data_IF_752357425649
#
_entry.id   IF_752357425649
#
_cell.length_a   1.000
_cell.length_b   1.000
_cell.length_c   1.000
_cell.angle_alpha   90.00
_cell.angle_beta   90.00
_cell.angle_gamma   90.00
#
_symmetry.space_group_name_H-M   'P 1'
#
loop_
_entity.id
_entity.type
_entity.pdbx_description
1 polymer ?
#
# COMPACT_ATOMS: atom_id res chain seq x y z
N UNK A 1 -9.73 5.62 -15.94
CA UNK A 1 -9.48 5.36 -15.11
C UNK A 1 -10.00 5.40 -13.82
N UNK A 2 -10.36 5.12 -12.77
CA UNK A 2 -11.52 6.14 -12.05
C UNK A 2 -10.58 5.77 -10.48
N UNK A 3 -10.06 7.16 -10.43
CA UNK A 3 -8.90 7.03 -9.29
C UNK A 3 -9.59 7.64 -7.89
N UNK A 4 -9.43 6.64 -6.85
CA UNK A 4 -10.08 7.18 -5.52
C UNK A 4 -8.62 8.20 -4.70
N UNK A 5 -9.85 9.15 -4.63
CA UNK A 5 -9.14 9.98 -3.05
C UNK A 5 -8.21 9.29 -2.61
N UNK A 6 -7.28 9.38 -1.42
CA UNK A 6 -6.66 8.90 -0.26
C UNK A 6 -7.62 8.46 0.71
N UNK A 7 -8.71 9.13 1.14
CA UNK A 7 -9.33 8.47 2.38
C UNK A 7 -9.80 7.12 1.49
N UNK A 8 -10.83 7.16 0.69
CA UNK A 8 -11.26 6.13 0.21
C UNK A 8 -10.21 5.26 -0.40
N UNK A 9 -9.46 5.27 -0.76
CA UNK A 9 -7.89 4.11 -0.87
C UNK A 9 -7.82 3.64 0.44
N UNK A 10 -7.47 4.48 1.74
CA UNK A 10 -7.64 4.12 3.56
C UNK A 10 -8.49 3.14 3.16
N UNK A 11 -9.94 3.55 2.79
CA UNK A 11 -11.29 2.31 3.27
C UNK A 11 -11.10 1.31 2.75
N UNK A 12 -10.51 1.44 1.39
CA UNK A 12 -10.06 -0.07 0.27
C UNK A 12 -9.62 -0.86 1.22
N UNK A 13 -8.33 0.02 1.54
CA UNK A 13 -6.63 -1.02 2.17
C UNK A 13 -7.54 -1.43 3.57
N UNK A 14 -8.01 -0.89 4.36
CA UNK A 14 -8.77 -1.19 5.60
C UNK A 14 -9.66 -2.55 5.64
N UNK A 15 -10.48 -2.78 4.55
CA UNK A 15 -11.42 -3.73 4.66
C UNK A 15 -10.67 -4.70 4.20
N UNK A 16 -9.58 -5.03 3.66
CA UNK A 16 -8.95 -5.99 3.11
C UNK A 16 -7.42 -6.60 3.81
N UNK A 17 -6.78 -5.70 4.62
CA UNK A 17 -5.83 -6.12 5.66
C UNK A 17 -5.67 -5.56 7.27
N UNK A 18 -6.83 -5.43 7.77
CA UNK A 18 -7.91 -4.73 8.65
C UNK A 18 -7.17 -3.80 9.31
N UNK A 19 -7.22 -3.21 10.16
CA UNK A 19 -7.04 -2.01 10.88
C UNK A 19 -7.63 -0.92 10.77
N UNK A 20 -7.40 0.69 11.36
CA UNK A 20 -7.91 1.82 11.32
C UNK A 20 -7.66 2.60 9.67
N UNK A 21 -8.81 2.95 8.86
CA UNK A 21 -8.45 4.35 7.99
C UNK A 21 -7.74 4.91 8.70
N UNK A 22 -8.07 5.59 9.45
CA UNK A 22 -6.95 6.81 9.74
C UNK A 22 -5.51 6.15 9.78
N UNK A 23 -4.96 5.49 10.34
CA UNK A 23 -3.60 4.83 9.84
C UNK A 23 -3.32 4.22 8.68
N UNK A 24 -3.86 3.94 7.94
CA UNK A 24 -3.71 3.52 6.26
C UNK A 24 -3.99 4.97 5.72
N UNK A 25 -4.69 5.82 6.14
CA UNK A 25 -4.45 7.58 5.63
C UNK A 25 -3.22 8.01 5.78
N UNK A 26 -2.40 7.78 6.82
CA UNK A 26 -1.23 8.06 7.27
C UNK A 26 -0.24 7.37 7.01
N UNK A 27 0.01 6.11 6.34
CA UNK A 27 0.32 5.38 5.80
C UNK A 27 0.61 5.60 4.37
N UNK A 28 -0.54 6.14 3.69
CA UNK A 28 -0.77 6.77 2.46
C UNK A 28 0.41 7.87 2.17
N UNK A 29 0.16 8.99 3.21
CA UNK A 29 1.09 10.04 2.96
C UNK A 29 2.38 9.95 3.13
N UNK A 30 2.44 8.89 3.90
CA UNK A 30 4.00 8.45 3.99
C UNK A 30 4.94 8.17 2.64
N UNK A 31 3.94 6.62 2.65
CA UNK A 31 4.58 5.60 1.22
C UNK A 31 5.25 6.57 0.50
N UNK A 32 4.72 8.00 -0.14
CA UNK A 32 5.08 8.65 -0.90
C UNK A 32 6.65 9.02 -1.37
N UNK A 33 7.19 8.68 0.05
CA UNK A 33 8.55 9.71 0.74
C UNK A 33 9.54 8.16 1.09
N UNK A 34 8.88 7.55 1.94
CA UNK A 34 9.62 6.43 3.07
C UNK A 34 9.18 4.96 2.20
N UNK A 35 8.70 4.57 1.17
CA UNK A 35 7.67 3.70 1.17
C UNK A 35 9.33 2.01 1.21
N UNK A 36 10.74 2.63 0.66
CA UNK A 36 11.53 1.95 1.18
C UNK A 36 11.95 1.42 2.38
N UNK A 37 11.31 2.32 3.70
CA UNK A 37 11.70 2.37 4.84
C UNK A 37 10.65 1.31 5.94
N UNK A 38 9.26 1.07 4.81
CA UNK A 38 7.93 0.56 4.99
C UNK A 38 8.24 -0.86 5.11
N UNK A 39 7.47 -1.08 3.81
CA UNK A 39 7.55 -2.64 3.46
C UNK A 39 8.04 -2.79 1.80
N UNK A 40 9.01 -1.74 1.31
CA UNK A 40 9.74 -2.00 0.27
C UNK A 40 8.50 -1.87 -1.07
N UNK A 41 7.64 -1.46 -0.91
CA UNK A 41 6.54 -1.38 -1.68
C UNK A 41 6.09 -0.33 -1.96
N UNK A 42 6.31 0.76 -3.56
CA UNK A 42 5.80 1.77 -3.51
C UNK A 42 4.62 2.04 -4.49
N UNK A 43 3.46 2.03 -3.76
CA UNK A 43 1.49 2.22 -4.27
C UNK A 43 2.13 3.35 -5.31
N UNK A 44 1.99 3.22 -6.64
CA UNK A 44 1.45 4.03 -7.69
C UNK A 44 0.71 5.12 -6.87
N UNK A 45 0.80 6.45 -7.39
CA UNK A 45 0.08 7.88 -6.82
C UNK A 45 0.20 8.92 -7.88
N UNK A 46 -1.34 8.93 -8.04
CA UNK A 46 -1.86 10.19 -9.12
C UNK A 46 -1.73 11.96 -8.71
N UNK A 47 -1.97 12.81 -9.27
CA UNK A 47 -2.29 13.72 -8.51
C UNK A 47 -3.48 14.47 -9.14
N UNK A 48 -4.63 14.48 -8.20
CA UNK A 48 -5.87 15.07 -8.87
C UNK A 48 -6.15 15.77 -8.35
N UNK A 49 -6.72 17.25 -8.47
CA UNK A 49 -6.61 18.76 -8.06
C UNK A 49 -5.53 18.41 -6.56
N UNK A 50 -4.75 19.10 -6.99
CA UNK A 50 -3.50 19.06 -5.71
C UNK A 50 -3.25 17.57 -4.58
N UNK A 51 -3.84 16.54 -4.92
CA UNK A 51 -4.65 15.75 -4.05
C UNK A 51 -3.62 14.58 -3.99
N UNK A 52 -3.16 13.47 -3.54
CA UNK A 52 -2.98 12.47 -4.09
C UNK A 52 -4.00 11.86 -4.17
N UNK A 53 -3.81 10.53 -5.54
CA UNK A 53 -4.98 9.93 -5.83
C UNK A 53 -4.71 8.87 -6.39
N UNK A 54 -5.12 6.88 -6.13
CA UNK A 54 -4.59 6.38 -6.52
C UNK A 54 -5.75 5.52 -7.22
N UNK A 55 -4.93 4.39 -7.87
CA UNK A 55 -6.10 3.73 -9.09
C UNK A 55 -6.12 2.46 -8.28
N UNK A 56 -7.48 1.66 -8.09
CA UNK A 56 -8.11 0.70 -7.69
C UNK A 56 -6.97 -0.67 -7.75
N UNK A 57 -6.61 -0.85 -8.71
CA UNK A 57 -5.53 -1.91 -9.46
C UNK A 57 -4.33 -1.72 -8.73
N UNK A 58 -3.35 -0.62 -8.21
CA UNK A 58 -2.01 -0.06 -7.53
C UNK A 58 -2.66 -0.54 -6.34
N UNK A 59 -3.78 -0.34 -5.22
CA UNK A 59 -4.34 -1.04 -4.26
C UNK A 59 -4.37 -2.22 -4.01
N UNK A 60 -4.73 -2.47 -4.94
CA UNK A 60 -5.08 -4.16 -4.41
C UNK A 60 -3.81 -5.00 -5.04
N UNK A 61 -2.90 -4.55 -5.90
CA UNK A 61 -1.71 -5.36 -5.94
C UNK A 61 -1.03 -4.65 -4.84
N UNK A 62 -0.76 -4.21 -3.76
CA UNK A 62 -0.42 -3.60 -2.61
C UNK A 62 -1.41 -4.53 -1.62
N UNK A 63 -2.97 -4.60 -1.43
CA UNK A 63 -2.87 -5.75 -0.29
C UNK A 63 -2.30 -7.26 -1.11
N UNK A 64 -1.99 -7.69 -2.14
CA UNK A 64 -1.67 -8.71 -2.47
C UNK A 64 -0.80 -8.63 -2.01
N UNK A 65 0.29 -8.38 -2.21
CA UNK A 65 1.71 -8.45 -1.80
C UNK A 65 1.65 -8.29 -0.03
N UNK A 66 0.84 -7.64 0.22
CA UNK A 66 0.85 -7.33 1.74
C UNK A 66 0.38 -8.58 2.88
N UNK A 67 -0.39 -9.21 1.60
CA UNK A 67 -1.14 -10.32 2.28
C UNK A 67 -0.67 -11.67 1.48
N UNK A 68 0.57 -11.97 0.99
CA UNK A 68 1.44 -12.73 0.37
C UNK A 68 3.08 -13.07 1.56
N UNK A 69 2.70 -14.17 2.66
CA UNK A 69 4.20 -13.84 3.61
C UNK A 69 4.93 -13.82 2.76
N UNK A 70 5.79 -12.78 3.48
CA UNK A 70 7.58 -12.83 2.52
C UNK A 70 8.33 -14.19 2.94
N UNK A 71 7.87 -14.79 2.51
CA UNK A 71 8.94 -16.02 1.86
C UNK A 71 10.46 -15.81 2.25
N UNK A 72 10.94 -15.37 3.54
CA UNK A 72 12.21 -15.35 4.21
C UNK A 72 12.70 -16.06 3.44
N UNK A 73 13.63 -16.09 2.09
CA UNK A 73 14.75 -16.84 1.93
C UNK A 73 15.82 -16.44 2.66
N UNK A 74 15.48 -17.63 4.02
CA UNK A 74 16.96 -17.33 5.07
C UNK A 74 17.36 -18.55 4.09
N UNK A 75 18.40 -18.80 3.32
CA UNK A 75 19.25 -19.62 3.05
C UNK A 75 19.58 -20.55 4.39
N UNK A 76 19.31 -21.87 4.00
CA UNK A 76 18.73 -22.95 5.12
C UNK A 76 19.73 -24.53 4.51
N UNK A 77 20.57 -23.69 3.45
CA UNK A 77 21.42 -25.18 2.74
C UNK A 77 22.72 -24.70 4.10
N UNK A 78 22.88 -25.92 5.21
CA UNK A 78 24.06 -26.23 5.42
C UNK A 78 23.60 -27.96 5.74
N UNK A 79 23.82 -28.36 5.16
CA UNK A 79 24.79 -29.39 5.03
C UNK A 79 25.81 -30.16 5.95
#
# INVERSE_FOLDING_TARGET
MKLLNQWHAAELIAQHLNGEVRSWYGYLTRNIRNWDKQHGYKITAHVENGKLAYSREALLEFVRIMKTPHKDTRKGDKK
#
